data_IF_992379837465
#
_entry.id   IF_992379837465
#
_cell.length_a   1.000
_cell.length_b   1.000
_cell.length_c   1.000
_cell.angle_alpha   90.00
_cell.angle_beta   90.00
_cell.angle_gamma   90.00
#
_symmetry.space_group_name_H-M   'P 1'
#
loop_
_entity.id
_entity.type
_entity.pdbx_description
1 polymer ?
#
# COMPACT_ATOMS: atom_id res chain seq x y z
N UNK A 1 38.75 -2.54 2.19
CA UNK A 1 38.33 -1.76 1.76
C UNK A 1 36.86 -1.90 2.35
N UNK A 2 36.00 -1.01 3.17
CA UNK A 2 36.24 -0.27 3.87
C UNK A 2 35.26 1.17 3.82
N UNK A 3 34.06 0.61 3.91
CA UNK A 3 33.31 1.61 5.20
C UNK A 3 33.24 3.02 4.65
N UNK A 4 32.47 3.55 3.78
CA UNK A 4 32.23 5.07 3.05
C UNK A 4 30.64 5.41 2.86
N UNK A 5 29.75 4.35 2.96
CA UNK A 5 28.29 5.01 2.60
C UNK A 5 27.42 6.17 3.92
N UNK A 6 27.79 5.58 5.24
CA UNK A 6 27.32 6.37 5.95
C UNK A 6 27.33 7.64 6.62
N UNK A 7 27.37 8.88 6.25
CA UNK A 7 27.78 9.86 6.33
C UNK A 7 27.10 11.39 5.47
N UNK A 8 25.69 10.87 4.91
CA UNK A 8 24.78 12.32 4.84
C UNK A 8 23.99 12.66 6.18
N UNK A 9 24.12 12.83 6.97
CA UNK A 9 23.26 12.94 7.99
C UNK A 9 22.83 14.95 7.53
N UNK A 10 22.50 15.13 7.02
CA UNK A 10 22.09 16.79 6.89
C UNK A 10 21.99 17.26 8.43
N UNK A 11 23.22 17.78 8.76
CA UNK A 11 23.76 18.64 10.28
C UNK A 11 22.25 20.00 9.92
N UNK A 12 21.30 19.89 10.23
CA UNK A 12 20.52 21.03 10.51
C UNK A 12 21.48 21.89 11.63
N UNK A 13 21.73 23.01 11.13
CA UNK A 13 22.82 24.35 11.48
C UNK A 13 22.02 24.67 12.78
N UNK A 14 22.80 24.92 13.93
CA UNK A 14 22.17 25.03 15.17
C UNK A 14 21.09 26.51 15.00
N UNK A 15 21.45 27.73 14.29
CA UNK A 15 20.45 28.02 14.06
C UNK A 15 19.10 27.89 13.02
N UNK A 16 19.09 26.65 12.17
CA UNK A 16 17.84 26.40 11.69
C UNK A 16 17.40 25.97 12.99
N UNK A 17 17.53 25.29 13.58
CA UNK A 17 16.86 24.56 14.93
C UNK A 17 16.72 25.49 16.24
N UNK A 18 17.11 26.46 16.38
CA UNK A 18 16.89 27.68 17.47
C UNK A 18 15.58 28.37 16.34
N UNK A 19 15.60 28.77 15.18
CA UNK A 19 14.58 29.23 14.30
C UNK A 19 13.58 28.50 14.61
N UNK A 20 13.48 27.43 14.51
CA UNK A 20 12.04 26.46 14.59
C UNK A 20 12.12 25.93 16.25
N UNK A 21 12.55 26.61 16.50
CA UNK A 21 12.27 26.50 18.14
C UNK A 21 11.39 27.73 18.54
N UNK A 22 11.89 29.00 18.26
CA UNK A 22 11.40 30.32 18.42
C UNK A 22 10.46 30.20 17.52
N UNK A 23 10.01 29.98 16.31
CA UNK A 23 8.53 29.65 15.44
C UNK A 23 7.34 28.42 15.88
N UNK A 24 7.87 27.85 17.08
CA UNK A 24 7.14 26.96 17.48
C UNK A 24 6.86 25.54 16.54
N UNK A 25 7.56 25.75 15.19
CA UNK A 25 7.31 24.49 14.29
C UNK A 25 8.53 23.54 14.80
N UNK A 26 9.36 23.48 15.94
CA UNK A 26 10.08 22.35 16.14
C UNK A 26 9.67 21.03 16.97
N UNK A 27 9.34 19.84 15.86
CA UNK A 27 8.65 18.86 16.57
C UNK A 27 9.97 18.07 16.70
N UNK A 28 9.56 16.85 17.92
CA UNK A 28 10.07 15.54 18.17
C UNK A 28 9.53 14.57 17.99
N UNK A 29 9.32 14.47 16.57
CA UNK A 29 8.60 13.28 16.23
C UNK A 29 8.68 12.01 17.08
N UNK A 30 7.39 11.86 17.37
CA UNK A 30 7.41 10.33 18.64
C UNK A 30 7.93 8.96 17.34
N UNK A 31 6.86 8.68 16.62
CA UNK A 31 7.50 7.88 15.09
C UNK A 31 8.85 8.37 14.85
N UNK A 32 9.89 7.55 15.02
CA UNK A 32 11.44 7.70 14.50
C UNK A 32 11.19 7.25 13.03
N UNK A 33 10.51 5.84 12.92
CA UNK A 33 10.67 4.71 12.28
C UNK A 33 10.13 5.04 11.23
N UNK A 34 9.50 4.46 9.82
CA UNK A 34 8.23 4.09 9.44
C UNK A 34 8.02 3.17 9.75
N UNK A 35 8.11 1.88 10.42
CA UNK A 35 7.75 0.64 11.21
C UNK A 35 6.78 1.73 11.86
N UNK A 36 7.63 2.32 13.03
CA UNK A 36 6.83 3.35 14.33
C UNK A 36 5.62 3.85 13.79
N UNK A 37 5.53 4.85 12.77
CA UNK A 37 4.57 5.20 11.64
C UNK A 37 3.30 4.48 11.43
N UNK A 38 3.85 3.08 11.00
CA UNK A 38 2.53 2.29 10.72
C UNK A 38 1.99 1.39 11.83
N UNK A 39 3.10 1.57 12.49
CA UNK A 39 2.08 0.54 13.89
C UNK A 39 1.16 1.15 14.81
N UNK A 40 1.69 2.82 14.58
CA UNK A 40 0.87 3.92 15.46
C UNK A 40 -0.89 3.70 14.37
N UNK A 41 -0.38 4.29 13.38
CA UNK A 41 -1.27 4.67 12.15
C UNK A 41 -2.38 2.98 11.94
N UNK A 42 -2.00 1.83 12.54
CA UNK A 42 -2.66 0.99 12.26
C UNK A 42 -3.51 0.75 13.48
N UNK A 43 -2.52 1.00 14.69
CA UNK A 43 -3.37 0.84 16.15
C UNK A 43 -4.42 1.95 16.03
N UNK A 44 -4.06 3.18 16.10
CA UNK A 44 -5.15 3.88 16.53
C UNK A 44 -6.35 4.40 15.25
N UNK A 45 -5.84 4.40 14.21
CA UNK A 45 -6.92 4.70 12.67
C UNK A 45 -7.09 3.71 12.50
N UNK A 46 -6.57 2.65 11.73
CA UNK A 46 -6.68 1.40 11.29
C UNK A 46 -7.90 0.93 11.90
N UNK A 47 -7.36 0.30 12.90
CA UNK A 47 -8.43 -0.29 13.83
C UNK A 47 -10.06 0.06 14.13
N UNK A 48 -10.19 1.50 14.41
CA UNK A 48 -11.30 2.00 14.20
C UNK A 48 -12.42 2.71 13.09
N UNK A 49 -11.50 2.62 11.85
CA UNK A 49 -12.12 3.11 10.50
C UNK A 49 -12.14 2.20 10.20
N UNK A 50 -11.88 1.07 9.17
CA UNK A 50 -11.88 -0.06 8.44
C UNK A 50 -12.48 -1.50 8.60
N UNK A 51 -13.05 -1.88 7.92
CA UNK A 51 -13.33 -3.15 8.22
C UNK A 51 -12.37 -4.12 7.93
N UNK A 52 -12.77 -5.54 8.79
CA UNK A 52 -11.63 -5.68 9.30
C UNK A 52 -10.83 -6.84 7.95
N UNK A 53 -11.50 -6.98 6.78
CA UNK A 53 -11.20 -7.82 5.59
C UNK A 53 -9.57 -6.52 5.09
N UNK A 54 -9.91 -5.06 5.27
CA UNK A 54 -9.19 -4.33 4.55
C UNK A 54 -8.08 -4.01 5.83
N UNK A 55 -8.14 -4.30 7.06
CA UNK A 55 -7.12 -3.90 7.74
C UNK A 55 -6.18 -5.09 7.80
N UNK A 56 -6.37 -5.96 7.76
CA UNK A 56 -5.60 -7.44 7.59
C UNK A 56 -4.94 -7.69 6.16
N UNK A 57 -5.48 -7.15 5.14
CA UNK A 57 -5.19 -6.63 3.83
C UNK A 57 -3.77 -5.51 4.04
N UNK A 58 -4.41 -4.37 4.66
CA UNK A 58 -3.13 -3.62 4.47
C UNK A 58 -1.95 -3.83 5.26
N UNK A 59 -2.02 -4.81 6.53
CA UNK A 59 -1.58 -5.60 7.69
C UNK A 59 -0.45 -6.27 7.01
N UNK A 60 -1.38 -7.02 5.69
CA UNK A 60 0.13 -8.02 4.77
C UNK A 60 0.68 -7.57 4.13
N UNK A 61 0.15 -5.95 3.28
CA UNK A 61 0.99 -5.38 2.81
C UNK A 61 2.42 -4.69 3.05
N UNK A 62 2.07 -4.17 4.45
CA UNK A 62 2.51 -3.72 5.17
C UNK A 62 3.79 -4.82 5.41
N UNK A 63 3.89 -5.60 6.00
CA UNK A 63 4.52 -6.92 7.12
C UNK A 63 5.19 -7.59 5.56
N UNK A 64 4.42 -7.65 4.40
CA UNK A 64 5.27 -8.65 3.86
C UNK A 64 5.90 -7.64 2.86
N UNK A 65 5.74 -6.31 2.26
CA UNK A 65 6.57 -5.31 1.30
C UNK A 65 7.25 -4.42 1.93
N UNK A 66 6.58 -3.73 2.79
CA UNK A 66 6.88 -2.34 3.19
C UNK A 66 8.15 -1.99 4.14
N UNK A 67 7.66 -3.29 5.58
CA UNK A 67 8.74 -3.64 7.02
C UNK A 67 10.20 -3.95 6.30
N UNK A 68 10.06 -4.71 5.57
CA UNK A 68 11.76 -5.77 5.32
C UNK A 68 12.31 -4.59 4.49
N UNK A 69 12.18 -3.45 3.71
CA UNK A 69 12.49 -3.20 2.61
C UNK A 69 13.00 -1.70 2.82
N UNK A 70 11.99 -0.61 3.69
CA UNK A 70 12.16 0.40 3.73
C UNK A 70 11.60 0.65 5.29
N UNK A 71 11.17 -0.04 5.95
CA UNK A 71 10.56 0.00 7.50
C UNK A 71 11.48 0.66 8.46
N UNK A 72 13.00 0.35 8.73
CA UNK A 72 13.55 1.14 9.08
C UNK A 72 14.28 2.50 8.67
N UNK A 73 13.61 2.41 7.83
CA UNK A 73 13.92 4.59 7.31
C UNK A 73 13.58 5.19 8.72
N UNK A 74 14.10 6.24 8.76
CA UNK A 74 14.30 7.44 9.36
C UNK A 74 12.89 8.21 8.39
N UNK A 75 11.49 8.59 9.24
CA UNK A 75 10.97 9.41 8.51
C UNK A 75 11.60 10.93 7.64
N UNK A 76 12.50 11.33 8.30
CA UNK A 76 13.31 12.31 7.72
C UNK A 76 13.93 12.06 6.39
N UNK A 77 14.51 11.18 6.13
CA UNK A 77 15.12 10.56 5.25
C UNK A 77 14.51 9.90 4.20
N UNK A 78 13.17 10.16 4.09
CA UNK A 78 12.19 9.25 3.22
C UNK A 78 11.74 10.66 2.04
N UNK A 79 12.52 10.59 0.82
CA UNK A 79 12.22 11.52 -0.16
C UNK A 79 11.10 11.21 -1.28
N UNK A 80 10.46 11.63 -2.25
CA UNK A 80 9.68 11.25 -3.29
C UNK A 80 10.58 10.47 -4.50
N UNK A 81 12.11 10.89 -4.31
CA UNK A 81 12.83 10.12 -5.28
C UNK A 81 13.17 8.59 -4.60
N UNK A 82 13.36 8.90 -3.46
CA UNK A 82 13.53 7.29 -2.82
C UNK A 82 12.35 6.45 -3.00
N UNK A 83 10.56 7.33 -2.90
CA UNK A 83 9.87 6.71 -3.07
C UNK A 83 9.57 6.12 -4.71
N UNK A 84 9.83 6.41 -5.40
CA UNK A 84 9.88 6.34 -6.68
C UNK A 84 10.75 4.99 -7.38
N UNK A 85 12.08 5.23 -6.34
CA UNK A 85 12.99 3.91 -6.24
C UNK A 85 12.13 3.01 -6.15
N UNK A 86 11.93 2.43 -4.91
CA UNK A 86 11.12 1.50 -4.02
C UNK A 86 10.08 1.39 -4.98
N UNK A 87 9.24 1.90 -5.89
CA UNK A 87 7.77 1.28 -6.66
C UNK A 87 8.44 0.92 -7.62
N UNK A 88 9.47 1.23 -7.91
CA UNK A 88 9.85 0.55 -9.30
C UNK A 88 11.21 -0.72 -9.10
N UNK A 89 11.42 -0.91 -7.99
CA UNK A 89 12.00 -2.15 -7.24
C UNK A 89 11.47 -3.13 -6.61
N UNK A 90 10.24 -2.79 -6.09
CA UNK A 90 9.15 -3.68 -5.59
C UNK A 90 8.64 -4.32 -7.33
N UNK A 91 8.63 -3.91 -8.33
CA UNK A 91 8.24 -4.97 -9.42
C UNK A 91 8.91 -6.23 -9.89
N UNK A 92 10.34 -6.00 -9.10
CA UNK A 92 11.58 -7.16 -9.14
C UNK A 92 11.00 -7.95 -7.44
N UNK A 93 10.39 -7.69 -6.58
CA UNK A 93 9.96 -8.47 -5.53
C UNK A 93 9.12 -9.95 -6.17
N UNK A 94 9.24 -10.89 -5.24
CA UNK A 94 8.69 -12.43 -5.59
C UNK A 94 7.19 -11.64 -4.81
N UNK A 95 5.96 -12.41 -5.12
CA UNK A 95 4.76 -12.24 -4.06
C UNK A 95 4.55 -13.16 -3.48
N UNK A 96 4.19 -12.98 -2.21
CA UNK A 96 4.07 -14.22 -1.27
C UNK A 96 2.91 -14.25 -0.86
N UNK A 97 2.90 -15.70 -0.85
CA UNK A 97 1.51 -16.29 -1.25
C UNK A 97 0.94 -16.04 0.25
N UNK A 98 -0.48 -15.94 0.39
CA UNK A 98 -1.13 -15.66 1.74
C UNK A 98 -2.48 -16.58 1.56
N UNK A 99 -2.62 -16.88 3.14
CA UNK A 99 -3.84 -18.63 2.84
C UNK A 99 -3.25 -19.52 1.93
N UNK A 100 -2.25 -20.30 2.08
CA UNK A 100 -2.29 -21.27 0.74
C UNK A 100 -2.55 -21.35 -1.09
N UNK A 101 -3.12 -19.93 -1.33
CA UNK A 101 -3.39 -19.41 -1.90
C UNK A 101 -2.09 -19.08 -3.16
N UNK A 102 -2.15 -20.21 -4.51
CA UNK A 102 -0.74 -19.68 -5.55
C UNK A 102 -1.15 -17.91 -6.02
N UNK A 103 -0.19 -17.62 -6.59
CA UNK A 103 -0.12 -16.09 -6.31
C UNK A 103 -0.38 -16.37 -7.98
N UNK A 104 -1.62 -15.49 -8.25
CA UNK A 104 -1.69 -14.98 -9.45
C UNK A 104 -0.32 -14.53 -10.75
N UNK A 105 0.50 -13.92 -9.90
CA UNK A 105 2.08 -13.89 -10.82
C UNK A 105 3.06 -13.86 -9.59
N UNK A 106 4.34 -14.54 -10.36
CA UNK A 106 5.66 -15.03 -9.74
C UNK A 106 5.41 -13.43 -9.28
N UNK A 107 6.24 -12.04 -9.58
CA UNK A 107 6.25 -10.96 -8.97
C UNK A 107 5.24 -9.89 -8.93
N UNK A 108 5.42 -9.42 -7.82
CA UNK A 108 4.31 -8.27 -7.88
C UNK A 108 3.93 -6.98 -9.29
N UNK A 109 2.70 -7.45 -9.03
CA UNK A 109 2.23 -6.28 -10.77
C UNK A 109 1.67 -4.60 -9.89
N UNK A 110 1.41 -3.96 -10.85
CA UNK A 110 1.70 -2.69 -11.04
C UNK A 110 0.53 -1.94 -10.29
N UNK A 111 -0.27 -2.88 -10.13
CA UNK A 111 -1.72 -3.00 -9.12
C UNK A 111 -1.85 -3.26 -7.57
N UNK A 112 -0.67 -3.66 -7.30
CA UNK A 112 -0.34 -4.22 -6.18
C UNK A 112 0.46 -3.08 -5.64
N UNK A 113 1.41 -2.74 -6.54
CA UNK A 113 2.27 -1.18 -5.82
C UNK A 113 1.78 -0.23 -5.52
N UNK A 114 0.33 -0.12 -6.44
CA UNK A 114 -0.62 1.03 -6.42
C UNK A 114 -1.60 0.80 -5.23
N UNK A 115 -1.65 -0.72 -4.84
CA UNK A 115 -2.09 -0.50 -3.07
C UNK A 115 -1.21 -0.53 -1.69
N UNK A 116 -0.08 -0.50 -2.15
CA UNK A 116 1.11 -0.20 -1.17
C UNK A 116 1.46 1.23 -1.13
N UNK A 117 1.31 2.16 -2.42
CA UNK A 117 1.24 3.58 -2.57
C UNK A 117 0.14 4.13 -1.98
N UNK A 118 -0.84 3.83 -1.95
CA UNK A 118 -2.73 4.00 -1.04
C UNK A 118 -2.59 3.81 0.36
N UNK A 119 -1.77 2.79 0.42
CA UNK A 119 -1.43 2.73 2.46
C UNK A 119 -0.26 3.66 2.34
N UNK A 120 0.60 3.65 2.28
CA UNK A 120 1.51 5.09 2.55
C UNK A 120 1.16 6.11 2.69
N UNK A 121 0.84 6.98 1.16
CA UNK A 121 -0.06 8.19 1.31
C UNK A 121 -1.05 8.17 2.30
N UNK A 122 -1.47 7.86 2.79
CA UNK A 122 -2.65 7.29 4.15
C UNK A 122 -2.17 7.75 5.03
N UNK A 123 -1.35 6.95 5.16
CA UNK A 123 -0.10 6.97 6.65
C UNK A 123 0.42 8.47 7.00
N UNK A 124 1.33 8.71 5.50
CA UNK A 124 1.66 9.64 5.44
C UNK A 124 1.13 10.81 5.77
N UNK A 125 -0.06 10.73 5.35
CA UNK A 125 -0.64 12.13 5.54
C UNK A 125 -1.58 11.85 7.00
N UNK A 126 -1.89 11.28 7.61
CA UNK A 126 -1.75 10.95 8.85
C UNK A 126 -0.65 11.35 9.76
N UNK A 127 0.41 11.35 9.44
CA UNK A 127 1.79 11.52 10.01
C UNK A 127 1.61 13.45 9.78
N UNK A 128 1.39 13.75 8.86
CA UNK A 128 1.39 15.26 8.49
C UNK A 128 0.38 15.83 9.53
N UNK A 129 -1.07 15.02 9.79
CA UNK A 129 -1.91 15.99 10.34
C UNK A 129 -1.18 15.81 12.25
N UNK A 130 -0.70 14.44 12.24
CA UNK A 130 -0.48 14.44 13.74
C UNK A 130 0.80 15.56 13.82
N UNK A 131 1.55 16.10 12.94
CA UNK A 131 2.64 16.53 13.42
C UNK A 131 3.90 16.26 13.12
N UNK A 132 4.04 15.15 12.80
CA UNK A 132 5.06 14.34 12.99
C UNK A 132 6.31 14.40 12.10
N UNK A 133 5.89 15.25 10.76
CA UNK A 133 6.11 15.62 9.89
C UNK A 133 5.70 16.71 8.95
N UNK A 134 6.11 17.89 8.49
CA UNK A 134 5.98 18.68 7.40
C UNK A 134 4.90 18.79 6.51
N UNK A 135 5.49 17.81 5.20
CA UNK A 135 5.15 17.39 4.06
C UNK A 135 4.96 15.41 4.00
N UNK A 136 4.38 15.58 2.68
CA UNK A 136 3.99 13.69 2.86
C UNK A 136 5.02 13.66 1.76
N UNK A 137 5.88 12.83 1.40
CA UNK A 137 7.04 12.90 0.78
C UNK A 137 6.18 11.61 -0.46
N UNK A 138 4.85 11.00 -0.35
CA UNK A 138 4.45 10.01 -1.16
C UNK A 138 3.89 10.56 -2.63
N UNK A 139 3.57 12.08 -1.97
CA UNK A 139 2.52 12.89 -3.30
C UNK A 139 3.00 13.24 -4.34
N UNK A 140 3.75 13.06 -4.36
CA UNK A 140 4.94 13.40 -5.64
C UNK A 140 5.87 12.31 -6.41
N UNK A 141 5.47 10.78 -5.57
CA UNK A 141 6.15 9.75 -6.49
C UNK A 141 5.39 9.06 -7.25
N UNK A 142 6.04 8.87 -8.36
CA UNK A 142 5.71 8.41 -9.61
C UNK A 142 5.17 7.12 -9.58
N UNK A 143 3.99 6.72 -10.05
CA UNK A 143 3.70 5.40 -10.03
C UNK A 143 3.88 4.31 -11.31
N UNK A 144 4.23 3.29 -11.15
CA UNK A 144 4.36 2.27 -12.68
C UNK A 144 2.98 2.11 -13.33
N UNK A 145 3.23 2.92 -14.91
CA UNK A 145 1.94 2.20 -15.51
C UNK A 145 0.91 0.95 -15.33
N UNK A 146 -0.05 0.83 -15.24
CA UNK A 146 -0.71 0.00 -14.88
C UNK A 146 -1.35 -0.18 -16.33
N UNK A 147 -1.30 -1.62 -16.73
CA UNK A 147 -2.15 -2.16 -18.61
C UNK A 147 -3.68 -2.57 -17.74
N UNK A 148 -4.34 -1.78 -18.74
CA UNK A 148 -5.97 -2.59 -18.39
C UNK A 148 -6.19 -2.97 -18.83
N UNK A 149 -6.01 -4.52 -18.48
CA UNK A 149 -6.61 -5.54 -19.24
C UNK A 149 -8.26 -5.57 -19.14
N UNK A 150 -8.54 -5.58 -20.24
CA UNK A 150 -10.14 -5.60 -20.03
C UNK A 150 -10.56 -7.00 -20.37
N UNK A 151 -11.74 -6.99 -19.08
CA UNK A 151 -11.83 -8.45 -18.97
C UNK A 151 -12.75 -9.13 -19.62
N UNK A 152 -12.91 -10.11 -20.32
CA UNK A 152 -14.11 -10.71 -21.11
C UNK A 152 -15.30 -10.56 -20.04
N UNK A 153 -16.23 -9.93 -21.07
CA UNK A 153 -18.05 -10.03 -20.36
C UNK A 153 -18.46 -11.45 -21.07
N UNK A 154 -19.13 -12.37 -20.31
CA UNK A 154 -20.25 -12.88 -21.04
C UNK A 154 -21.30 -12.56 -21.77
N UNK A 155 -21.63 -12.70 -22.84
CA UNK A 155 -22.71 -12.02 -23.62
C UNK A 155 -23.74 -13.09 -23.21
N UNK A 156 -24.89 -12.50 -23.59
CA UNK A 156 -25.95 -13.55 -23.52
C UNK A 156 -26.27 -14.66 -23.88
N UNK A 157 -25.31 -15.21 -25.03
CA UNK A 157 -25.39 -16.42 -25.76
C UNK A 157 -24.48 -17.23 -25.43
N UNK A 158 -23.13 -16.64 -24.49
CA UNK A 158 -21.93 -17.32 -24.02
C UNK A 158 -23.13 -18.26 -22.87
N UNK A 159 -23.66 -17.12 -21.79
CA UNK A 159 -24.38 -17.32 -20.51
C UNK A 159 -25.31 -18.43 -20.89
N UNK A 160 -26.19 -18.44 -22.18
CA UNK A 160 -27.23 -19.84 -22.52
C UNK A 160 -26.30 -20.53 -22.82
N UNK A 161 -25.19 -21.17 -23.17
CA UNK A 161 -24.23 -21.93 -23.22
C UNK A 161 -24.21 -22.96 -22.07
N UNK A 162 -23.58 -22.00 -21.02
CA UNK A 162 -23.25 -22.11 -20.20
C UNK A 162 -24.29 -23.07 -19.03
N UNK A 163 -25.51 -22.31 -19.05
CA UNK A 163 -26.88 -22.57 -18.51
C UNK A 163 -27.12 -24.28 -19.05
N UNK A 164 -27.09 -24.44 -19.91
CA UNK A 164 -26.93 -26.10 -20.93
C UNK A 164 -26.53 -27.08 -20.52
N UNK A 165 -24.92 -26.40 -19.88
CA UNK A 165 -24.17 -27.13 -20.12
C UNK A 165 -23.98 -27.76 -18.73
N UNK A 166 -24.41 -26.89 -17.65
CA UNK A 166 -24.60 -26.67 -16.37
C UNK A 166 -25.37 -28.22 -15.63
N UNK A 167 -25.05 -29.06 -15.14
CA UNK A 167 -25.88 -30.01 -14.33
C UNK A 167 -25.98 -29.84 -13.18
N UNK A 168 -25.38 -29.27 -12.62
CA UNK A 168 -25.50 -28.42 -10.97
C UNK A 168 -26.73 -28.06 -10.68
N UNK A 169 -27.78 -28.51 -10.21
CA UNK A 169 -29.08 -27.14 -9.77
C UNK A 169 -28.67 -25.94 -9.16
N UNK A 170 -27.99 -26.26 -8.23
CA UNK A 170 -27.66 -24.81 -6.95
C UNK A 170 -26.79 -23.75 -8.00
N UNK A 171 -25.66 -24.37 -8.62
CA UNK A 171 -24.77 -23.41 -9.71
C UNK A 171 -25.79 -22.74 -10.66
N UNK A 172 -26.95 -23.06 -11.57
CA UNK A 172 -27.66 -22.92 -12.15
C UNK A 172 -28.94 -21.89 -11.99
N UNK A 173 -29.24 -21.79 -10.74
CA UNK A 173 -29.49 -21.29 -9.59
C UNK A 173 -29.34 -20.26 -9.37
N UNK A 174 -27.87 -20.04 -8.77
CA UNK A 174 -27.14 -19.19 -8.74
C UNK A 174 -26.72 -17.91 -9.92
N UNK A 175 -26.39 -18.67 -11.03
CA UNK A 175 -26.00 -18.15 -12.45
C UNK A 175 -27.20 -17.33 -12.61
N UNK A 176 -28.70 -17.84 -12.86
CA UNK A 176 -29.95 -16.81 -13.40
C UNK A 176 -30.40 -15.91 -12.32
N UNK A 177 -29.89 -16.29 -10.52
CA UNK A 177 -29.86 -15.70 -9.79
C UNK A 177 -29.18 -13.89 -10.11
N UNK A 178 -28.20 -14.27 -10.30
CA UNK A 178 -26.84 -13.38 -10.39
C UNK A 178 -26.98 -12.60 -11.79
N UNK A 179 -27.43 -13.19 -12.71
CA UNK A 179 -27.86 -12.46 -13.98
C UNK A 179 -29.01 -11.58 -13.96
N UNK A 180 -30.12 -12.07 -13.82
CA UNK A 180 -31.27 -11.89 -13.46
C UNK A 180 -31.49 -10.40 -12.54
N UNK A 181 -30.84 -10.99 -11.01
CA UNK A 181 -31.58 -9.71 -10.42
C UNK A 181 -29.98 -8.45 -9.90
N UNK A 182 -28.43 -9.12 -10.90
CA UNK A 182 -27.88 -8.15 -10.94
C UNK A 182 -27.09 -9.05 -9.32
N UNK A 183 -27.31 -9.35 -8.91
CA UNK A 183 -26.63 -10.07 -7.36
C UNK A 183 -25.22 -10.01 -7.19
N UNK A 184 -24.16 -9.55 -6.50
CA UNK A 184 -23.19 -9.99 -6.39
C UNK A 184 -22.74 -10.79 -5.28
N UNK A 185 -22.24 -11.60 -5.04
CA UNK A 185 -21.58 -12.62 -4.13
C UNK A 185 -20.55 -11.59 -3.05
N UNK A 186 -21.26 -11.64 -2.11
CA UNK A 186 -20.70 -10.65 -0.62
C UNK A 186 -19.72 -11.46 -0.08
#
# INVERSE_FOLDING_TARGET
MGNLQHKCRSKKTKKQIEYEQDSGTFFIPTAKTLNDLLDEYMSIYGVNTWAMSTYESRRGLARNYITPIIGDMLLSDITPRMMDKYYRDLLSVKTVSVNNRKPTSEYLTPHTVREIHKLLRSAFNQAVRWELISRNPVLNATLPKEEHKERDIWTAETLSKAMEVCDDPILSLALNLAFSCSLRIG
#
